data_IF_281933118923
#
_entry.id   IF_281933118923
#
_cell.length_a   1.000
_cell.length_b   1.000
_cell.length_c   1.000
_cell.angle_alpha   90.00
_cell.angle_beta   90.00
_cell.angle_gamma   90.00
#
_symmetry.space_group_name_H-M   'P 1'
#
loop_
_entity.id
_entity.type
_entity.pdbx_description
1 polymer ?
#
# COMPACT_ATOMS: atom_id res chain seq x y z
N UNK A 1 4.05 18.42 -2.19
CA UNK A 1 4.11 17.37 -3.16
C UNK A 1 4.12 17.77 -4.89
N UNK A 2 2.76 18.15 -5.29
CA UNK A 2 2.88 18.48 -6.39
C UNK A 2 4.18 19.29 -7.47
N UNK A 3 4.54 20.50 -6.97
CA UNK A 3 5.72 20.81 -7.96
C UNK A 3 6.60 19.89 -8.18
N UNK A 4 7.08 19.27 -6.92
CA UNK A 4 8.15 18.35 -7.37
C UNK A 4 8.11 16.98 -7.89
N UNK A 5 6.63 16.47 -7.92
CA UNK A 5 6.58 15.25 -8.97
C UNK A 5 6.20 15.72 -9.95
N UNK A 6 5.98 17.12 -10.12
CA UNK A 6 5.66 17.91 -11.55
C UNK A 6 5.15 16.55 -12.73
N UNK A 7 3.77 15.97 -12.41
CA UNK A 7 3.02 14.68 -12.94
C UNK A 7 4.14 13.67 -13.68
N UNK A 8 4.98 13.14 -12.67
CA UNK A 8 5.72 11.89 -12.91
C UNK A 8 5.22 10.96 -11.73
N UNK A 9 5.25 9.89 -12.02
CA UNK A 9 4.75 8.49 -10.81
C UNK A 9 5.46 8.69 -9.41
N UNK A 10 4.83 8.14 -8.51
CA UNK A 10 5.84 8.66 -6.85
C UNK A 10 5.78 7.75 -6.17
N UNK A 11 6.48 7.55 -5.72
CA UNK A 11 6.55 6.65 -4.05
C UNK A 11 6.14 7.41 -3.01
N UNK A 12 5.92 6.89 -2.09
CA UNK A 12 5.78 7.32 -0.63
C UNK A 12 5.92 6.12 0.09
N UNK A 13 6.77 6.82 1.64
CA UNK A 13 7.02 5.52 2.04
C UNK A 13 7.00 6.75 4.04
N UNK A 14 6.47 6.15 5.14
CA UNK A 14 6.47 6.53 6.21
C UNK A 14 7.98 6.44 6.46
N UNK A 15 8.32 7.70 7.38
CA UNK A 15 9.55 7.80 7.71
C UNK A 15 10.21 6.75 8.83
N UNK A 16 8.61 6.06 9.55
CA UNK A 16 8.78 5.69 11.16
C UNK A 16 8.52 4.21 10.39
N UNK A 17 8.58 3.46 9.11
CA UNK A 17 8.08 2.39 8.68
C UNK A 17 9.21 1.59 7.95
N UNK A 18 9.51 0.10 9.05
CA UNK A 18 10.64 -0.73 8.58
C UNK A 18 10.08 -1.59 7.74
N UNK A 19 10.64 -1.89 6.54
CA UNK A 19 10.29 -2.97 6.13
C UNK A 19 11.73 -4.07 5.77
N UNK A 20 11.72 -5.03 6.12
CA UNK A 20 12.83 -6.14 6.18
C UNK A 20 12.24 -7.48 5.44
N UNK A 21 12.89 -8.36 5.03
CA UNK A 21 12.67 -9.65 4.31
C UNK A 21 13.64 -9.93 3.12
N UNK A 22 13.67 -11.29 2.90
CA UNK A 22 14.13 -12.01 1.87
C UNK A 22 13.49 -11.27 0.37
N UNK A 23 14.07 -11.09 -0.51
CA UNK A 23 13.57 -11.19 -2.00
C UNK A 23 12.12 -9.48 -2.07
N UNK A 24 12.45 -8.47 -0.97
CA UNK A 24 12.08 -7.28 -1.09
C UNK A 24 12.21 -6.58 -2.13
N UNK A 25 13.87 -6.36 -2.23
CA UNK A 25 14.29 -5.17 -3.78
C UNK A 25 14.05 -5.32 -4.80
N UNK A 26 13.70 -6.92 -5.57
CA UNK A 26 12.83 -7.29 -6.67
C UNK A 26 11.70 -7.31 -6.73
N UNK A 27 10.89 -7.50 -5.76
CA UNK A 27 9.45 -7.15 -5.35
C UNK A 27 9.10 -5.51 -5.67
N UNK A 28 10.07 -4.55 -4.89
CA UNK A 28 10.09 -3.05 -5.37
C UNK A 28 9.96 -2.72 -6.74
N UNK A 29 11.33 -3.42 -7.13
CA UNK A 29 11.78 -3.12 -8.82
C UNK A 29 10.35 -3.70 -9.28
N UNK A 30 9.72 -4.51 -9.46
CA UNK A 30 8.98 -4.90 -9.84
C UNK A 30 7.46 -3.87 -9.92
N UNK A 31 7.05 -3.31 -8.81
CA UNK A 31 6.37 -2.50 -8.72
C UNK A 31 6.61 -1.33 -9.36
N UNK A 32 7.51 -0.99 -9.34
CA UNK A 32 8.34 0.60 -9.52
C UNK A 32 8.12 0.46 -11.30
N UNK A 33 8.39 -0.39 -11.57
CA UNK A 33 8.29 -0.44 -13.39
C UNK A 33 7.03 -0.67 -13.94
N UNK A 34 5.81 -0.49 -12.70
CA UNK A 34 4.30 -0.30 -13.52
C UNK A 34 3.97 1.59 -13.74
N UNK A 35 3.48 1.39 -14.78
CA UNK A 35 3.06 2.53 -15.66
C UNK A 35 2.14 3.53 -15.03
N UNK A 36 1.18 1.89 -14.55
CA UNK A 36 0.00 2.75 -14.29
C UNK A 36 -0.82 1.90 -13.15
N UNK A 37 -2.16 2.50 -12.28
CA UNK A 37 -2.65 2.70 -11.12
C UNK A 37 -1.31 2.68 -9.85
N UNK A 38 -2.27 2.37 -8.83
CA UNK A 38 -1.36 2.38 -7.39
C UNK A 38 -1.39 1.35 -6.98
N UNK A 39 -0.32 0.64 -6.13
CA UNK A 39 0.20 -0.48 -5.35
C UNK A 39 0.36 -0.06 -4.21
N UNK A 40 -0.15 -0.87 -3.25
CA UNK A 40 0.10 -0.83 -1.93
C UNK A 40 0.40 -1.98 -1.23
N UNK A 41 0.66 -2.47 -0.29
CA UNK A 41 1.73 -3.55 0.64
C UNK A 41 0.61 -3.45 1.28
N UNK A 42 -0.25 -5.08 1.57
CA UNK A 42 -0.76 -5.83 2.23
C UNK A 42 -0.23 -6.47 3.84
N UNK A 43 0.08 -6.15 4.97
CA UNK A 43 0.29 -6.88 6.15
C UNK A 43 -0.37 -7.70 7.36
N UNK A 44 -0.29 -8.63 7.72
CA UNK A 44 -0.72 -9.02 8.43
C UNK A 44 -0.51 -8.48 9.41
N UNK A 45 -1.63 -7.80 10.42
CA UNK A 45 -1.31 -7.23 11.91
C UNK A 45 -2.04 -7.53 12.79
N UNK A 46 -1.78 -7.75 14.44
CA UNK A 46 -2.53 -8.52 15.19
C UNK A 46 -3.89 -7.13 15.97
N UNK A 47 -3.48 -6.00 15.84
CA UNK A 47 -4.55 -5.00 16.11
C UNK A 47 -4.71 -4.45 15.06
N UNK A 48 -5.67 -4.64 13.67
CA UNK A 48 -5.84 -3.80 12.34
C UNK A 48 -6.87 -2.69 12.52
N UNK A 49 -7.19 -2.88 13.72
CA UNK A 49 -8.48 -1.56 13.63
C UNK A 49 -7.78 0.02 13.83
N UNK A 50 -6.22 -0.14 14.08
CA UNK A 50 -4.94 1.95 13.79
C UNK A 50 -4.71 1.60 12.32
N UNK A 51 -4.86 0.90 11.39
CA UNK A 51 -4.62 0.82 10.23
C UNK A 51 -5.84 0.82 8.96
N UNK A 52 -5.44 1.51 8.31
CA UNK A 52 -6.11 0.87 6.53
C UNK A 52 -6.02 -0.33 6.48
N UNK A 53 -7.73 -1.17 6.91
CA UNK A 53 -7.71 -2.41 6.65
C UNK A 53 -8.18 -3.02 5.07
N UNK A 54 -7.89 -4.05 4.42
CA UNK A 54 -8.23 -4.22 3.48
C UNK A 54 -9.21 -5.51 3.44
N UNK A 55 -10.38 -5.12 2.58
CA UNK A 55 -11.31 -6.38 2.78
C UNK A 55 -11.02 -7.45 1.59
N UNK A 56 -10.86 -8.70 1.34
CA UNK A 56 -10.82 -9.85 0.31
C UNK A 56 -11.75 -10.77 0.19
N UNK A 57 -12.20 -10.77 -1.21
CA UNK A 57 -13.04 -11.69 -1.67
C UNK A 57 -12.17 -13.11 -1.79
N UNK A 58 -13.36 -14.25 -1.61
CA UNK A 58 -12.81 -15.75 -1.48
C UNK A 58 -11.96 -15.90 -2.64
N UNK A 59 -11.62 -14.95 -3.51
CA UNK A 59 -10.81 -15.39 -4.75
C UNK A 59 -9.10 -14.46 -4.48
N UNK A 60 -9.34 -13.78 -2.95
CA UNK A 60 -7.94 -12.61 -2.40
C UNK A 60 -8.19 -11.46 -3.21
N UNK A 61 -8.86 -11.39 -4.06
CA UNK A 61 -8.64 -9.74 -4.79
C UNK A 61 -9.41 -8.60 -3.43
N UNK A 62 -8.72 -7.64 -3.47
CA UNK A 62 -9.36 -7.08 -2.38
C UNK A 62 -10.78 -5.98 -3.29
N UNK A 63 -11.28 -6.16 -2.02
CA UNK A 63 -12.96 -5.70 -2.59
C UNK A 63 -13.06 -4.00 -1.92
N UNK A 64 -12.75 -3.74 -0.94
CA UNK A 64 -12.73 -2.63 0.02
C UNK A 64 -11.42 -2.38 1.04
N UNK A 65 -11.45 -0.88 1.12
CA UNK A 65 -10.30 -0.40 2.11
C UNK A 65 -11.33 0.27 2.97
N UNK A 66 -11.00 0.15 4.10
CA UNK A 66 -11.74 1.04 5.66
C UNK A 66 -10.64 1.73 5.99
N UNK A 67 -10.18 3.14 6.86
CA UNK A 67 -9.51 4.20 7.65
C UNK A 67 -9.61 3.57 8.89
N UNK A 68 -9.23 2.87 9.99
CA UNK A 68 -9.18 2.41 10.98
C UNK A 68 -10.76 2.52 11.60
N UNK A 69 -11.08 1.04 10.52
CA UNK A 69 -12.52 0.42 11.22
C UNK A 69 -12.78 0.14 12.65
N UNK A 70 -13.76 0.50 13.03
CA UNK A 70 -13.82 0.05 14.37
C UNK A 70 -13.87 -1.55 14.87
N UNK A 71 -14.92 -2.57 13.51
CA UNK A 71 -15.00 -3.80 13.35
C UNK A 71 -14.32 -4.06 11.69
N UNK A 72 -12.89 -4.24 12.14
CA UNK A 72 -12.12 -4.45 10.85
C UNK A 72 -12.82 -5.66 10.01
N UNK A 73 -12.56 -5.73 9.02
CA UNK A 73 -13.15 -6.93 8.00
C UNK A 73 -11.94 -7.85 7.53
N UNK A 74 -10.56 -8.10 7.79
CA UNK A 74 -9.66 -8.66 8.24
C UNK A 74 -8.57 -8.70 8.73
N UNK A 75 -7.87 -9.02 8.65
CA UNK A 75 -6.32 -8.56 9.39
C UNK A 75 -5.43 -8.29 8.68
N UNK A 76 -5.75 -8.01 7.11
CA UNK A 76 -4.58 -7.28 6.53
C UNK A 76 -4.68 -5.98 6.60
N UNK A 77 -4.04 -5.06 7.26
CA UNK A 77 -3.36 -3.68 7.04
C UNK A 77 -2.17 -3.27 5.66
N UNK A 78 -3.25 -2.20 5.75
CA UNK A 78 -2.18 -1.27 4.80
C UNK A 78 -1.03 -1.01 5.19
N UNK A 79 0.53 -1.27 4.66
CA UNK A 79 1.37 -0.72 5.24
C UNK A 79 1.95 0.86 4.87
N UNK A 80 2.73 1.51 5.18
CA UNK A 80 3.25 2.61 4.87
C UNK A 80 3.89 2.85 3.88
N UNK A 81 3.93 2.12 2.90
CA UNK A 81 4.74 2.02 1.54
C UNK A 81 3.26 1.98 0.56
N UNK A 82 3.70 3.41 -0.55
CA UNK A 82 2.85 3.38 -1.54
C UNK A 82 3.78 3.59 -3.03
N UNK A 83 3.12 3.08 -3.95
CA UNK A 83 3.23 3.23 -5.30
C UNK A 83 2.38 4.18 -6.37
N UNK A 84 2.31 5.11 -7.20
CA UNK A 84 1.30 5.87 -7.61
C UNK A 84 1.83 6.06 -9.24
N UNK A 85 0.92 6.30 -9.81
CA UNK A 85 1.28 6.51 -11.37
C UNK A 85 1.28 8.24 -11.19
N UNK A 86 0.99 8.81 -11.91
CA UNK A 86 0.95 10.61 -12.39
C UNK A 86 -0.46 11.04 -12.08
N UNK A 87 -1.26 10.18 -11.58
CA UNK A 87 -2.84 10.56 -11.51
C UNK A 87 -3.05 11.26 -10.45
N UNK A 88 -2.06 10.84 -9.18
CA UNK A 88 -2.11 10.85 -7.97
C UNK A 88 -1.88 12.17 -7.45
N UNK A 89 -1.33 13.52 -8.53
CA UNK A 89 -1.77 15.00 -8.19
C UNK A 89 -2.94 15.65 -8.49
#
# INVERSE_FOLDING_TARGET
>A
GETFLNGEPSCLVLGDNIFFGQGFSPKLRHVAARTEGATVFGYQVMDPERFGVVEFDDNFRAISLEEKPKQPKSNWAVTGLYFYDSKVV
#
